data_IF_021799720640
#
_entry.id   IF_021799720640
#
_cell.length_a   1.000
_cell.length_b   1.000
_cell.length_c   1.000
_cell.angle_alpha   90.00
_cell.angle_beta   90.00
_cell.angle_gamma   90.00
#
_symmetry.space_group_name_H-M   'P 1'
#
loop_
_entity.id
_entity.type
_entity.pdbx_description
1 polymer ?
#
# COMPACT_ATOMS: atom_id res chain seq x y z
N UNK A 1 27.18 -10.12 -3.32
CA UNK A 1 26.69 -11.47 -3.97
C UNK A 1 25.51 -11.95 -2.58
N UNK A 2 25.58 -11.80 -1.70
CA UNK A 2 24.99 -12.33 -0.57
C UNK A 2 23.19 -11.27 -0.45
N UNK A 3 23.39 -10.45 -1.17
CA UNK A 3 22.38 -9.46 -1.14
C UNK A 3 21.18 -10.10 -2.26
N UNK A 4 21.47 -10.86 -3.27
CA UNK A 4 20.46 -11.39 -3.65
C UNK A 4 19.66 -12.49 -3.52
N UNK A 5 19.83 -13.28 -2.28
CA UNK A 5 19.24 -14.37 -2.01
C UNK A 5 18.24 -13.41 -1.13
N UNK A 6 18.03 -12.04 -0.02
CA UNK A 6 17.16 -11.53 0.72
C UNK A 6 15.97 -10.86 -0.37
N UNK A 7 14.94 -11.31 -0.54
CA UNK A 7 13.90 -10.75 -1.11
C UNK A 7 12.95 -9.80 -0.32
N UNK A 8 12.57 -8.81 -1.11
CA UNK A 8 11.72 -8.11 -0.85
C UNK A 8 10.48 -7.95 -1.65
N UNK A 9 9.00 -7.16 -0.87
CA UNK A 9 7.95 -6.79 -1.44
C UNK A 9 8.18 -5.50 -1.08
N UNK A 10 7.61 -4.92 -2.04
CA UNK A 10 7.45 -3.38 -2.28
C UNK A 10 6.53 -2.50 -1.80
N UNK A 11 6.84 -1.33 -1.21
CA UNK A 11 5.68 -0.80 -0.55
C UNK A 11 4.70 -0.84 -1.16
N UNK A 12 4.92 -0.68 -2.41
CA UNK A 12 3.77 -0.46 -3.79
C UNK A 12 2.74 -1.57 -3.59
N UNK A 13 3.37 -2.36 -3.73
CA UNK A 13 2.84 -3.97 -3.81
C UNK A 13 1.88 -3.80 -2.85
N UNK A 14 2.82 -3.67 -1.44
CA UNK A 14 1.53 -3.84 -0.06
C UNK A 14 0.72 -2.42 -0.01
N UNK A 15 0.95 -1.67 -0.34
CA UNK A 15 -0.47 -0.66 -1.15
C UNK A 15 -1.64 -1.10 -1.50
N UNK A 16 -1.17 -1.59 -2.46
CA UNK A 16 -1.91 -2.43 -3.98
C UNK A 16 -2.81 -2.94 -3.22
N UNK A 17 -2.30 -3.86 -2.56
CA UNK A 17 -3.12 -5.06 -1.76
C UNK A 17 -4.60 -4.02 -0.71
N UNK A 18 -3.78 -3.16 0.16
CA UNK A 18 -4.80 -2.35 1.17
C UNK A 18 -5.98 -2.07 -0.22
N UNK A 19 -5.24 -1.08 -1.05
CA UNK A 19 -6.13 -0.70 -1.40
C UNK A 19 -7.50 -1.02 -2.56
N UNK A 20 -6.84 -2.74 -2.88
CA UNK A 20 -7.88 -3.41 -3.36
C UNK A 20 -8.57 -4.11 -2.23
N UNK A 21 -8.43 -4.09 -1.46
CA UNK A 21 -9.26 -4.81 0.25
C UNK A 21 -10.33 -3.61 0.35
N UNK A 22 -9.81 -2.38 0.02
CA UNK A 22 -10.76 -1.20 1.03
C UNK A 22 -12.21 -1.27 0.12
N UNK A 23 -11.39 -0.86 -1.60
CA UNK A 23 -12.16 -0.99 -2.86
C UNK A 23 -13.33 -1.62 -2.63
N UNK A 24 -13.11 -3.16 -2.46
CA UNK A 24 -14.05 -4.33 -2.61
C UNK A 24 -15.14 -4.07 -1.35
N UNK A 25 -14.36 -3.78 0.17
CA UNK A 25 -15.34 -3.66 1.10
C UNK A 25 -16.27 -2.64 0.81
N UNK A 26 -15.90 -1.03 0.19
CA UNK A 26 -16.17 0.44 0.91
C UNK A 26 -16.55 0.61 -0.45
N UNK A 27 -16.73 -0.04 -1.96
CA UNK A 27 -17.33 0.23 -3.00
C UNK A 27 -18.21 0.98 -3.38
N UNK A 28 -19.41 1.32 -2.43
CA UNK A 28 -20.57 2.11 -2.60
C UNK A 28 -20.64 3.50 -1.68
N UNK A 29 -19.47 3.41 -0.86
CA UNK A 29 -19.46 4.17 0.48
C UNK A 29 -18.59 5.09 0.00
N UNK A 30 -19.34 6.36 0.42
CA UNK A 30 -19.13 8.27 -0.06
C UNK A 30 -17.64 8.29 0.74
N UNK A 31 -16.30 8.93 0.00
CA UNK A 31 -15.45 9.32 0.96
C UNK A 31 -14.10 8.25 0.72
N UNK A 32 -14.71 6.79 0.47
CA UNK A 32 -13.48 5.84 0.02
C UNK A 32 -13.21 5.31 -1.09
N UNK A 33 -13.43 6.16 -1.61
CA UNK A 33 -13.11 6.04 -3.41
C UNK A 33 -11.32 6.06 -3.22
N UNK A 34 -10.53 4.95 -4.81
CA UNK A 34 -9.48 4.74 -4.53
C UNK A 34 -9.08 5.68 -6.00
N UNK A 35 -7.91 6.78 -5.60
CA UNK A 35 -7.10 7.11 -6.62
C UNK A 35 -6.44 6.57 -7.81
N UNK A 36 -5.38 5.77 -6.89
CA UNK A 36 -4.60 4.82 -8.01
C UNK A 36 -5.03 3.54 -8.26
N UNK A 37 -6.07 3.27 -9.13
CA UNK A 37 -6.92 2.41 -9.57
C UNK A 37 -6.53 1.94 -11.21
N UNK A 38 -6.34 0.59 -11.37
CA UNK A 38 -6.48 -0.21 -12.62
C UNK A 38 -7.16 0.69 -13.46
N UNK A 39 -6.52 0.23 -15.20
CA UNK A 39 -7.42 1.13 -15.74
C UNK A 39 -8.11 1.69 -16.05
N UNK A 40 -8.20 2.80 -14.93
CA UNK A 40 -8.54 4.29 -14.45
C UNK A 40 -7.20 5.25 -14.60
N UNK A 41 -7.72 6.24 -15.75
CA UNK A 41 -6.66 7.49 -15.83
C UNK A 41 -7.02 8.39 -14.78
N UNK A 42 -5.69 8.82 -13.76
CA UNK A 42 -5.43 9.57 -12.90
C UNK A 42 -6.45 10.90 -13.21
N UNK A 43 -6.22 11.67 -14.58
CA UNK A 43 -7.11 12.37 -14.96
C UNK A 43 -8.16 12.94 -14.51
N UNK A 44 -9.01 11.48 -14.98
CA UNK A 44 -10.47 11.27 -14.50
C UNK A 44 -11.22 11.51 -13.03
N UNK A 45 -10.12 11.69 -11.71
CA UNK A 45 -10.60 12.07 -10.50
C UNK A 45 -10.48 13.34 -10.54
N UNK A 46 -9.08 13.71 -10.96
CA UNK A 46 -8.99 14.99 -10.60
C UNK A 46 -9.53 16.23 -11.50
N UNK A 47 -10.71 15.70 -12.53
CA UNK A 47 -11.62 16.38 -13.34
C UNK A 47 -12.75 16.22 -12.58
N UNK A 48 -13.36 15.02 -11.45
CA UNK A 48 -14.20 15.57 -10.35
C UNK A 48 -13.84 16.61 -8.97
N UNK A 49 -12.48 16.23 -9.11
CA UNK A 49 -12.35 17.67 -7.96
C UNK A 49 -12.30 19.17 -8.83
N UNK A 50 -11.87 19.30 -10.26
CA UNK A 50 -12.37 20.56 -10.63
C UNK A 50 -13.70 20.95 -10.57
N UNK A 51 -14.16 20.02 -11.29
CA UNK A 51 -16.16 20.15 -10.80
C UNK A 51 -16.93 20.46 -9.84
N UNK A 52 -16.24 20.12 -8.39
CA UNK A 52 -16.28 20.66 -7.52
C UNK A 52 -15.89 22.34 -7.30
N UNK A 53 -15.07 22.98 -8.11
CA UNK A 53 -14.95 24.09 -8.32
C UNK A 53 -15.56 25.06 -9.21
N UNK A 54 -16.83 24.11 -10.13
CA UNK A 54 -17.29 25.08 -10.97
C UNK A 54 -16.65 24.93 -12.09
N UNK A 55 -15.60 23.75 -12.25
CA UNK A 55 -14.96 23.79 -13.97
C UNK A 55 -15.40 22.62 -14.62
N UNK A 56 -16.24 22.66 -15.41
CA UNK A 56 -16.91 21.84 -16.12
C UNK A 56 -16.24 20.89 -17.40
N UNK A 57 -15.11 21.56 -17.53
CA UNK A 57 -14.36 21.27 -18.86
C UNK A 57 -14.00 20.29 -19.08
N UNK A 58 -13.92 19.31 -20.20
CA UNK A 58 -13.37 18.04 -20.58
C UNK A 58 -11.99 18.01 -21.33
N UNK A 59 -12.04 19.06 -22.21
CA UNK A 59 -10.37 18.99 -22.56
C UNK A 59 -9.24 19.59 -21.18
N UNK A 60 -8.34 18.61 -21.32
CA UNK A 60 -7.23 19.26 -20.24
C UNK A 60 -6.43 20.50 -20.10
N UNK A 61 -6.22 20.88 -21.63
CA UNK A 61 -5.63 22.61 -22.02
C UNK A 61 -6.75 23.68 -21.11
N UNK A 62 -8.21 23.50 -21.28
CA UNK A 62 -9.43 24.12 -21.26
C UNK A 62 -9.16 23.88 -19.65
N UNK A 63 -9.18 23.15 -18.96
CA UNK A 63 -9.26 22.62 -17.52
C UNK A 63 -7.81 23.41 -16.96
N UNK A 64 -6.91 22.95 -17.05
CA UNK A 64 -5.60 24.28 -17.27
C UNK A 64 -5.49 25.29 -17.30
N UNK A 65 -6.02 25.91 -18.20
CA UNK A 65 -6.39 27.31 -18.26
C UNK A 65 -7.71 28.24 -16.99
N UNK A 66 -8.69 27.71 -16.95
CA UNK A 66 -9.79 27.63 -16.03
C UNK A 66 -9.18 27.40 -14.87
N UNK A 67 -8.22 26.55 -14.21
CA UNK A 67 -7.84 26.60 -13.08
C UNK A 67 -6.98 27.79 -12.89
N UNK A 68 -5.74 28.45 -13.40
CA UNK A 68 -4.43 29.21 -13.73
C UNK A 68 -5.50 30.43 -13.64
N UNK A 69 -6.91 30.91 -14.00
CA UNK A 69 -7.66 31.62 -13.67
C UNK A 69 -8.01 31.72 -12.53
N UNK A 70 -8.64 30.62 -12.10
CA UNK A 70 -9.47 30.32 -10.58
C UNK A 70 -8.35 30.77 -9.26
N UNK A 71 -6.72 30.28 -9.89
CA UNK A 71 -5.90 30.85 -8.88
C UNK A 71 -5.09 32.01 -8.83
N UNK A 72 -5.43 33.35 -9.85
CA UNK A 72 -5.29 34.29 -9.38
C UNK A 72 -6.73 34.90 -8.95
N UNK A 73 -7.73 34.47 -8.77
CA UNK A 73 -8.90 34.91 -7.86
C UNK A 73 -8.87 34.62 -7.03
N UNK A 74 -8.87 33.03 -6.58
CA UNK A 74 -8.93 32.54 -5.37
C UNK A 74 -7.30 31.78 -5.13
N UNK A 75 -6.90 32.59 -3.80
CA UNK A 75 -5.67 31.91 -3.67
C UNK A 75 -5.75 30.90 -3.07
N UNK A 76 -6.87 29.90 -2.73
CA UNK A 76 -7.11 28.85 -1.78
C UNK A 76 -7.34 27.54 -2.30
N UNK A 77 -7.49 28.02 -3.96
CA UNK A 77 -8.13 26.96 -4.91
C UNK A 77 -7.21 25.63 -4.89
N UNK A 78 -5.41 25.87 -4.19
CA UNK A 78 -4.51 24.44 -3.97
C UNK A 78 -5.27 24.07 -3.01
N UNK A 79 -5.77 24.71 -2.23
CA UNK A 79 -6.18 24.15 -0.64
C UNK A 79 -7.69 23.66 -1.14
N UNK A 80 -8.47 24.06 -1.51
CA UNK A 80 -9.79 23.47 -2.07
C UNK A 80 -9.56 22.02 -2.52
N UNK A 81 -9.03 22.12 -3.76
CA UNK A 81 -9.07 20.65 -4.43
C UNK A 81 -8.13 19.54 -3.54
N UNK A 82 -6.67 19.83 -2.87
CA UNK A 82 -6.29 19.05 -1.94
C UNK A 82 -7.21 18.37 -0.88
N UNK A 83 -7.85 19.30 -0.08
CA UNK A 83 -9.22 18.98 0.69
C UNK A 83 -10.41 17.75 0.16
N UNK A 84 -10.51 17.94 -1.23
CA UNK A 84 -12.10 17.57 -1.83
C UNK A 84 -10.89 16.09 -2.31
N UNK A 85 -9.72 15.78 -2.52
CA UNK A 85 -9.34 14.81 -2.70
C UNK A 85 -8.64 14.07 -1.66
N UNK A 86 -8.49 14.16 -0.49
CA UNK A 86 -8.45 14.03 1.08
C UNK A 86 -9.78 13.36 1.90
N UNK A 87 -10.97 13.89 1.67
CA UNK A 87 -12.21 13.49 1.22
C UNK A 87 -12.74 12.64 0.90
N UNK A 88 -12.82 12.49 0.05
CA UNK A 88 -13.28 11.76 -1.42
C UNK A 88 -12.13 10.42 -1.58
N UNK A 89 -11.23 10.09 -1.44
CA UNK A 89 -10.09 9.09 -2.11
C UNK A 89 -9.33 8.73 -0.48
N UNK A 90 -9.37 7.54 -0.04
CA UNK A 90 -9.34 6.90 0.97
C UNK A 90 -7.40 7.11 1.34
N UNK A 91 -7.42 6.60 -0.37
CA UNK A 91 -5.79 6.02 -0.21
C UNK A 91 -4.95 7.29 -0.11
N UNK A 92 -5.47 8.65 -0.63
CA UNK A 92 -4.76 9.98 -1.07
C UNK A 92 -4.58 10.29 0.54
N UNK A 93 -6.04 10.08 1.27
CA UNK A 93 -6.28 10.09 2.73
C UNK A 93 -5.02 9.88 3.62
N UNK A 94 -4.88 8.48 3.53
CA UNK A 94 -3.77 7.27 4.25
C UNK A 94 -2.43 7.46 3.54
N UNK A 95 -2.29 7.48 2.26
CA UNK A 95 -0.99 7.07 1.56
C UNK A 95 -0.06 8.72 1.10
N UNK A 96 -1.43 9.59 0.65
CA UNK A 96 -0.62 10.72 -0.13
C UNK A 96 -1.14 10.23 -1.58
N UNK A 97 -0.76 11.47 -2.14
CA UNK A 97 -0.38 10.66 -3.53
C UNK A 97 0.31 12.21 -4.02
N UNK A 98 1.13 11.85 -5.38
CA UNK A 98 1.62 13.00 -6.32
C UNK A 98 1.05 13.44 -7.73
N UNK A 99 -0.34 14.42 -7.64
CA UNK A 99 -0.95 14.35 -8.99
C UNK A 99 -0.37 14.91 -9.93
N UNK A 100 0.08 14.24 -11.00
CA UNK A 100 1.41 14.56 -11.95
C UNK A 100 0.30 14.77 -12.94
N UNK A 101 -0.54 15.46 -13.20
CA UNK A 101 -1.91 15.83 -13.81
C UNK A 101 -1.67 16.96 -14.15
N UNK A 102 -3.05 17.53 -15.14
CA UNK A 102 -3.05 18.71 -15.60
C UNK A 102 -3.29 20.03 -14.44
N UNK A 103 -3.66 19.39 -13.37
CA UNK A 103 -3.74 20.11 -11.45
C UNK A 103 -2.41 20.36 -11.19
N UNK A 104 -1.38 19.50 -11.37
CA UNK A 104 0.01 19.77 -10.83
C UNK A 104 0.52 21.03 -12.11
N UNK A 105 0.27 20.93 -12.77
CA UNK A 105 0.43 22.44 -13.91
C UNK A 105 -0.11 23.81 -13.68
N UNK A 106 -1.29 23.62 -12.74
CA UNK A 106 -1.89 24.68 -12.76
C UNK A 106 -1.71 25.16 -11.08
N UNK A 107 -1.70 24.49 -10.39
CA UNK A 107 -1.95 24.60 -8.80
C UNK A 107 -0.47 23.86 -8.48
N UNK A 108 -0.39 24.81 -7.15
CA UNK A 108 1.01 24.44 -6.34
C UNK A 108 0.32 22.70 -5.50
N UNK A 109 -0.75 22.12 -5.53
CA UNK A 109 -1.26 21.05 -4.56
C UNK A 109 -0.75 19.55 -5.07
N UNK A 110 0.05 19.47 -5.97
CA UNK A 110 0.82 18.54 -6.69
C UNK A 110 0.84 17.43 -5.84
N UNK A 111 1.46 17.75 -4.66
CA UNK A 111 1.68 16.77 -3.23
C UNK A 111 0.77 16.83 -2.18
N UNK A 112 0.55 15.60 -1.91
CA UNK A 112 -0.52 15.49 -0.78
C UNK A 112 0.44 14.36 0.01
N UNK A 113 1.06 14.74 1.37
CA UNK A 113 1.86 13.90 2.31
C UNK A 113 1.04 12.99 3.27
N UNK A 114 1.02 11.79 2.75
CA UNK A 114 0.32 10.61 3.63
C UNK A 114 0.64 10.51 4.94
N UNK A 115 -0.18 10.21 6.01
CA UNK A 115 0.25 10.29 7.25
C UNK A 115 0.64 8.85 7.44
N UNK A 116 0.26 7.67 6.60
CA UNK A 116 0.50 6.49 6.82
C UNK A 116 1.79 6.03 5.24
N UNK A 117 2.90 5.37 6.07
CA UNK A 117 4.72 4.98 5.36
C UNK A 117 4.55 3.63 5.79
N UNK A 118 4.72 3.05 4.66
CA UNK A 118 5.09 1.51 5.02
C UNK A 118 6.47 1.38 4.09
N UNK A 119 7.17 0.37 4.91
CA UNK A 119 8.25 0.16 4.45
C UNK A 119 8.56 -1.08 3.24
N UNK A 120 9.40 -1.28 2.78
CA UNK A 120 9.88 -2.34 1.99
C UNK A 120 9.60 -3.76 2.79
N UNK A 121 8.89 -4.92 2.73
CA UNK A 121 8.87 -5.78 3.27
C UNK A 121 10.15 -6.63 2.88
N UNK A 122 11.13 -6.86 4.25
CA UNK A 122 12.25 -7.92 3.44
C UNK A 122 12.10 -9.79 4.01
N UNK A 123 12.59 -10.66 3.65
CA UNK A 123 12.70 -11.26 3.69
C UNK A 123 13.70 -12.13 5.30
N UNK A 124 13.24 -12.55 6.08
CA UNK A 124 13.75 -13.03 7.12
C UNK A 124 14.81 -13.83 6.90
N UNK A 125 14.57 -15.08 6.28
CA UNK A 125 15.47 -15.95 6.11
C UNK A 125 16.07 -15.43 4.05
N UNK A 126 17.30 -16.23 3.80
CA UNK A 126 17.64 -16.13 1.91
C UNK A 126 17.01 -16.63 1.45
N UNK A 127 16.14 -16.67 0.10
CA UNK A 127 15.33 -16.93 -0.60
C UNK A 127 15.44 -17.29 -1.77
N UNK A 128 15.75 -18.24 -2.32
CA UNK A 128 16.09 -19.25 -3.56
C UNK A 128 14.64 -19.68 -4.14
N UNK A 129 14.34 -18.83 -5.27
CA UNK A 129 13.45 -18.66 -6.46
C UNK A 129 13.93 -19.89 -6.83
N UNK A 130 12.20 -21.12 -7.33
CA UNK A 130 12.57 -21.72 -8.04
C UNK A 130 11.81 -21.74 -9.33
N UNK A 131 12.42 -22.23 -10.56
CA UNK A 131 11.60 -22.52 -11.73
C UNK A 131 10.88 -23.20 -11.84
N UNK A 132 9.67 -22.89 -12.55
CA UNK A 132 8.82 -24.49 -12.50
C UNK A 132 8.32 -24.39 -14.14
N UNK A 133 8.21 -25.48 -14.85
CA UNK A 133 7.63 -25.59 -15.69
C UNK A 133 6.19 -25.81 -15.97
N UNK A 134 5.40 -25.10 -16.85
CA UNK A 134 4.24 -24.83 -16.68
C UNK A 134 4.06 -25.25 -18.25
N UNK A 135 2.56 -26.34 -18.44
CA UNK A 135 2.38 -26.65 -19.67
C UNK A 135 0.96 -26.12 -20.14
N UNK A 136 0.28 -25.53 -21.31
CA UNK A 136 -1.03 -25.53 -21.22
C UNK A 136 -0.96 -26.24 -22.33
N UNK A 137 -1.94 -27.11 -22.39
CA UNK A 137 -2.92 -28.07 -23.14
C UNK A 137 -3.15 -27.21 -24.82
N UNK A 138 -4.28 -26.08 -24.59
CA UNK A 138 -4.74 -25.13 -25.51
C UNK A 138 -3.81 -24.27 -26.29
N UNK A 139 -3.83 -24.09 -27.64
CA UNK A 139 -2.96 -23.52 -28.24
C UNK A 139 -3.57 -22.29 -28.76
N UNK A 140 -3.00 -21.05 -28.96
CA UNK A 140 -3.59 -19.77 -28.99
C UNK A 140 -4.28 -19.20 -30.46
N UNK A 141 -3.17 -19.96 -31.71
CA UNK A 141 -3.93 -19.62 -32.87
C UNK A 141 -3.74 -21.12 -33.69
N UNK A 142 -4.87 -21.35 -34.76
CA UNK A 142 -4.52 -22.16 -35.67
C UNK A 142 -3.95 -22.49 -36.21
N UNK A 143 -3.05 -21.66 -36.98
CA UNK A 143 -1.20 -21.43 -37.41
C UNK A 143 -0.55 -22.54 -36.14
N UNK A 144 -0.09 -22.07 -34.95
CA UNK A 144 0.24 -22.43 -34.18
C UNK A 144 -0.31 -24.07 -33.81
N UNK A 145 -1.33 -24.42 -34.04
CA UNK A 145 -1.69 -25.71 -33.57
C UNK A 145 -1.54 -26.96 -35.18
N UNK A 146 -1.02 -26.00 -36.23
CA UNK A 146 -0.32 -26.77 -37.02
C UNK A 146 0.68 -27.39 -36.82
N UNK A 147 1.53 -27.16 -36.06
CA UNK A 147 3.07 -27.27 -35.60
C UNK A 147 3.70 -27.85 -33.95
N UNK A 148 2.42 -27.60 -33.32
CA UNK A 148 2.45 -27.78 -31.53
C UNK A 148 1.43 -28.31 -31.35
N UNK A 149 1.50 -29.39 -30.23
CA UNK A 149 0.09 -29.90 -29.46
C UNK A 149 -0.11 -29.15 -28.35
N UNK A 150 1.06 -28.55 -27.49
CA UNK A 150 1.21 -28.04 -25.98
C UNK A 150 2.16 -26.83 -26.33
N UNK A 151 1.45 -25.48 -25.61
CA UNK A 151 2.32 -24.32 -25.32
C UNK A 151 3.29 -24.72 -23.67
N UNK A 152 4.20 -24.17 -23.64
CA UNK A 152 4.94 -24.26 -22.54
C UNK A 152 5.53 -22.92 -22.27
N UNK A 153 5.48 -22.87 -20.84
CA UNK A 153 6.16 -21.48 -20.19
C UNK A 153 6.97 -21.79 -18.90
N UNK A 154 7.35 -20.84 -18.38
CA UNK A 154 8.46 -21.04 -16.88
C UNK A 154 7.90 -20.14 -16.03
N UNK A 155 7.66 -20.11 -14.64
CA UNK A 155 7.11 -19.65 -13.53
C UNK A 155 8.65 -19.51 -12.74
N UNK A 156 8.51 -18.37 -12.15
CA UNK A 156 9.40 -18.93 -10.84
C UNK A 156 8.71 -18.11 -9.50
N UNK A 157 8.94 -19.32 -8.79
CA UNK A 157 7.82 -19.03 -7.16
C UNK A 157 8.85 -19.13 -6.31
N UNK A 158 8.43 -18.59 -4.98
CA UNK A 158 9.63 -18.76 -3.63
C UNK A 158 8.24 -19.45 -2.84
N UNK A 159 8.82 -20.54 -3.28
CA UNK A 159 8.39 -22.29 -2.05
C UNK A 159 7.56 -21.89 -0.31
N UNK A 160 8.62 -21.09 0.13
CA UNK A 160 8.10 -20.48 1.09
C UNK A 160 8.83 -19.12 1.36
N UNK A 161 8.45 -17.96 1.98
CA UNK A 161 9.50 -17.18 2.88
C UNK A 161 8.25 -16.38 3.67
N UNK A 162 9.04 -16.03 4.86
CA UNK A 162 8.36 -15.13 6.44
C UNK A 162 8.84 -13.70 6.02
N UNK A 163 8.31 -12.81 5.37
CA UNK A 163 8.62 -11.52 5.32
C UNK A 163 8.42 -10.00 6.52
N UNK A 164 9.17 -9.34 6.92
CA UNK A 164 8.99 -8.13 7.99
C UNK A 164 8.89 -6.77 7.23
N UNK A 165 7.95 -6.49 7.44
CA UNK A 165 7.44 -4.90 6.98
C UNK A 165 7.19 -4.33 8.19
N UNK A 166 8.12 -2.53 8.41
CA UNK A 166 7.64 -1.59 9.22
C UNK A 166 6.86 -0.48 8.52
N UNK A 167 6.36 0.43 9.11
CA UNK A 167 5.55 1.38 8.83
C UNK A 167 5.69 1.93 9.93
N UNK A 168 4.71 3.44 9.55
CA UNK A 168 4.60 5.28 10.75
C UNK A 168 3.48 5.61 10.15
N UNK A 169 2.76 5.40 11.55
CA UNK A 169 1.37 6.59 11.05
C UNK A 169 1.46 7.74 11.96
N UNK A 170 1.44 9.19 10.97
CA UNK A 170 1.84 10.12 11.59
C UNK A 170 0.58 11.15 12.25
N UNK A 171 0.43 10.95 12.97
CA UNK A 171 -0.80 11.53 13.70
C UNK A 171 -0.98 13.30 13.43
N UNK A 172 0.22 14.08 13.55
CA UNK A 172 0.70 15.07 12.83
C UNK A 172 -0.03 15.58 11.28
N UNK A 173 0.35 14.52 10.67
CA UNK A 173 -0.26 14.54 9.33
C UNK A 173 -1.54 14.60 8.96
N UNK A 174 -2.23 13.27 9.86
CA UNK A 174 -3.06 13.31 9.83
C UNK A 174 -4.24 14.48 9.70
N UNK A 175 -3.92 14.88 11.19
CA UNK A 175 -4.57 15.91 11.62
C UNK A 175 -4.35 17.51 11.04
N UNK A 176 -3.42 17.55 10.67
CA UNK A 176 -2.84 18.98 9.47
C UNK A 176 -3.07 19.21 7.99
N UNK A 177 -3.13 18.02 7.72
CA UNK A 177 -2.73 17.68 6.45
C UNK A 177 -4.26 16.79 5.71
N UNK A 178 -4.77 15.87 5.90
CA UNK A 178 -4.82 14.57 5.22
C UNK A 178 -6.58 14.95 5.67
N UNK A 179 -6.73 14.83 6.94
CA UNK A 179 -8.24 14.51 7.56
C UNK A 179 -8.38 13.41 7.92
N UNK A 180 -7.15 12.24 7.92
CA UNK A 180 -7.10 10.54 8.34
C UNK A 180 -7.90 10.60 9.73
N UNK A 181 -8.61 9.72 9.81
CA UNK A 181 -9.34 9.64 11.16
C UNK A 181 -9.16 8.54 11.81
N UNK A 182 -9.79 8.35 12.79
CA UNK A 182 -9.40 7.02 13.90
C UNK A 182 -10.45 6.05 13.48
N UNK A 183 -11.76 6.03 12.41
CA UNK A 183 -12.20 5.12 11.95
C UNK A 183 -11.28 4.57 10.34
N UNK A 184 -10.81 5.64 10.13
CA UNK A 184 -9.63 5.38 8.51
C UNK A 184 -8.27 4.27 9.18
N UNK A 185 -8.57 4.51 10.55
CA UNK A 185 -7.28 3.84 10.63
C UNK A 185 -7.77 2.18 11.71
N UNK A 186 -9.16 2.51 11.97
CA UNK A 186 -9.14 1.06 12.41
C UNK A 186 -9.80 0.32 10.99
N UNK A 187 -10.07 0.94 9.61
CA UNK A 187 -9.84 0.28 8.61
C UNK A 187 -8.83 0.00 7.85
N UNK A 188 -7.84 0.64 8.29
CA UNK A 188 -6.31 0.71 7.71
C UNK A 188 -5.99 -1.00 8.39
N UNK A 189 -5.95 -0.98 9.61
CA UNK A 189 -5.79 -2.35 10.63
C UNK A 189 -6.12 -3.85 9.91
N UNK A 190 -7.81 -3.42 9.83
CA UNK A 190 -8.74 -4.32 9.13
C UNK A 190 -7.83 -5.04 7.99
N UNK A 191 -7.77 -3.97 6.93
CA UNK A 191 -7.44 -3.94 5.59
C UNK A 191 -5.96 -4.68 5.59
N UNK A 192 -5.03 -4.29 6.54
CA UNK A 192 -3.75 -5.41 6.59
C UNK A 192 -3.68 -6.10 6.92
N UNK A 193 -4.56 -6.88 8.08
CA UNK A 193 -4.75 -8.04 8.43
C UNK A 193 -5.56 -8.71 7.26
N UNK A 194 -5.86 -8.58 6.38
CA UNK A 194 -7.01 -9.30 5.59
C UNK A 194 -6.38 -8.90 3.99
N UNK A 195 -5.62 -8.25 3.52
CA UNK A 195 -5.09 -7.80 2.15
C UNK A 195 -5.14 -8.51 0.95
N UNK A 196 -4.73 -9.85 1.92
CA UNK A 196 -4.44 -10.98 1.31
C UNK A 196 -5.60 -12.40 0.70
N UNK A 197 -7.00 -11.90 1.40
CA UNK A 197 -7.96 -13.33 1.68
C UNK A 197 -8.47 -12.89 0.58
N UNK A 198 -8.67 -11.73 -0.35
CA UNK A 198 -9.15 -11.70 -1.85
C UNK A 198 -7.99 -11.46 -2.36
N UNK A 199 -7.17 -11.95 -2.88
CA UNK A 199 -5.80 -11.89 -3.77
C UNK A 199 -5.02 -13.30 -3.51
N UNK A 200 -5.86 -14.18 -3.87
CA UNK A 200 -5.59 -15.47 -4.61
C UNK A 200 -4.84 -15.60 -5.83
N UNK A 201 -3.76 -16.20 -6.03
CA UNK A 201 -3.72 -16.63 -7.55
C UNK A 201 -2.61 -18.41 -7.11
N UNK A 202 -2.61 -18.49 -7.97
CA UNK A 202 -1.86 -20.17 -8.00
C UNK A 202 -0.50 -19.74 -7.89
N UNK A 203 0.33 -18.59 -8.07
CA UNK A 203 1.58 -17.98 -7.39
C UNK A 203 1.44 -17.35 -5.70
N UNK A 204 0.26 -17.27 -5.31
CA UNK A 204 0.29 -16.88 -3.92
C UNK A 204 -1.08 -17.32 -3.29
N UNK A 205 -1.20 -18.49 -3.74
CA UNK A 205 -2.17 -19.40 -3.00
C UNK A 205 -2.55 -19.23 -1.57
N UNK A 206 -1.77 -19.01 -1.00
CA UNK A 206 -1.03 -19.28 0.93
C UNK A 206 -0.47 -17.98 1.30
N UNK A 207 -0.66 -16.92 0.39
CA UNK A 207 -0.54 -15.35 1.59
C UNK A 207 -1.25 -14.97 2.67
N UNK A 208 -0.35 -14.74 3.58
CA UNK A 208 -1.69 -14.04 4.86
C UNK A 208 -0.66 -13.55 5.75
N UNK A 209 -1.08 -12.34 6.18
CA UNK A 209 -0.75 -11.59 7.69
C UNK A 209 -0.80 -12.69 8.30
N UNK A 210 0.58 -12.84 9.33
CA UNK A 210 0.94 -13.26 10.25
C UNK A 210 0.73 -12.81 11.56
N UNK A 211 1.15 -11.56 11.85
CA UNK A 211 1.51 -11.03 13.05
C UNK A 211 1.23 -9.74 12.69
N UNK A 212 0.44 -8.81 13.59
CA UNK A 212 0.45 -7.42 13.27
C UNK A 212 0.67 -6.72 14.67
N UNK A 213 2.01 -6.03 15.09
CA UNK A 213 2.30 -5.60 16.34
C UNK A 213 2.36 -4.18 15.98
N UNK A 214 1.63 -3.54 16.98
CA UNK A 214 1.27 -2.16 17.09
C UNK A 214 2.22 -1.10 18.02
N UNK A 215 2.84 0.29 18.05
CA UNK A 215 3.13 0.99 18.84
C UNK A 215 2.38 2.44 19.16
N UNK A 216 1.81 2.08 19.91
CA UNK A 216 0.79 3.70 20.38
C UNK A 216 1.45 4.40 20.89
N UNK A 217 2.16 5.57 20.52
CA UNK A 217 2.94 6.53 21.30
C UNK A 217 1.96 7.61 22.19
N UNK A 218 2.11 8.24 23.34
CA UNK A 218 1.41 8.95 24.07
C UNK A 218 1.17 10.21 23.48
N UNK A 219 2.28 10.88 22.65
CA UNK A 219 2.38 12.12 22.37
C UNK A 219 2.83 12.15 20.49
N UNK A 220 1.87 12.93 20.07
CA UNK A 220 2.06 13.03 18.32
C UNK A 220 3.10 13.31 17.71
N UNK A 221 4.04 13.52 18.19
CA UNK A 221 5.61 13.44 17.79
C UNK A 221 6.45 12.29 18.25
N UNK A 222 6.02 11.29 19.21
CA UNK A 222 6.20 9.97 19.80
C UNK A 222 6.89 10.28 20.59
N UNK A 223 7.09 9.17 21.99
CA UNK A 223 7.51 8.85 22.98
C UNK A 223 9.15 8.65 22.99
N UNK A 224 9.46 7.91 21.91
CA UNK A 224 11.04 7.19 21.50
C UNK A 224 11.58 7.72 20.30
N UNK A 225 12.34 7.35 19.43
CA UNK A 225 12.90 6.66 18.30
C UNK A 225 12.45 5.87 18.24
N UNK A 226 11.78 5.24 16.81
CA UNK A 226 10.96 4.03 16.24
C UNK A 226 11.92 3.60 15.95
N UNK A 227 13.12 3.28 15.55
CA UNK A 227 14.18 2.43 15.47
C UNK A 227 14.38 1.41 16.99
N UNK A 228 13.95 1.87 17.63
CA UNK A 228 14.11 0.86 19.64
C UNK A 228 12.99 -0.07 19.54
N UNK A 229 11.84 0.88 19.22
CA UNK A 229 10.51 -0.37 19.27
C UNK A 229 11.10 -1.22 17.88
N UNK A 230 11.31 -0.83 16.81
CA UNK A 230 11.52 -1.92 15.83
C UNK A 230 12.68 -3.13 16.50
N UNK A 231 13.75 -2.71 16.78
CA UNK A 231 14.41 -3.65 17.47
C UNK A 231 14.22 -4.35 18.74
N UNK A 232 12.85 -3.90 19.57
CA UNK A 232 12.54 -4.67 20.63
C UNK A 232 11.73 -6.02 19.97
N UNK A 233 11.52 -6.33 18.20
CA UNK A 233 10.72 -7.41 17.95
C UNK A 233 11.91 -8.02 17.24
N UNK A 234 12.23 -9.08 18.19
CA UNK A 234 12.99 -10.29 17.03
C UNK A 234 12.26 -10.94 16.48
N UNK A 235 12.73 -11.41 15.15
CA UNK A 235 12.19 -12.53 14.23
C UNK A 235 13.19 -13.36 14.11
N UNK A 236 13.23 -14.71 14.65
CA UNK A 236 14.24 -15.40 13.98
C UNK A 236 13.82 -17.15 14.11
N UNK A 237 14.33 -17.81 13.20
CA UNK A 237 14.23 -19.05 12.63
C UNK A 237 14.65 -19.90 13.64
N UNK A 238 13.56 -21.17 14.17
CA UNK A 238 14.23 -22.37 15.16
C UNK A 238 15.61 -23.01 14.61
N UNK A 239 16.31 -23.41 15.48
CA UNK A 239 17.66 -23.60 15.76
C UNK A 239 17.49 -25.27 14.96
N UNK A 240 16.80 -25.76 15.23
CA UNK A 240 16.18 -27.38 15.03
C UNK A 240 16.02 -27.29 13.09
N UNK A 241 15.27 -26.03 12.29
CA UNK A 241 14.79 -26.06 11.54
C UNK A 241 15.80 -25.47 10.37
N UNK A 242 16.38 -26.94 9.42
CA UNK A 242 17.32 -26.15 8.67
C UNK A 242 16.46 -25.16 7.17
N UNK A 243 15.35 -25.40 6.96
CA UNK A 243 14.30 -25.24 5.64
C UNK A 243 12.96 -24.70 6.16
N UNK A 244 12.73 -23.87 6.31
CA UNK A 244 10.94 -23.21 7.18
C UNK A 244 10.26 -23.23 5.82
N UNK A 245 9.19 -23.71 6.16
CA UNK A 245 7.88 -24.07 5.58
C UNK A 245 6.72 -23.37 5.92
N UNK A 246 6.58 -23.31 7.39
CA UNK A 246 5.27 -22.76 8.06
C UNK A 246 5.72 -21.45 9.16
N UNK A 247 4.88 -20.60 9.34
CA UNK A 247 5.18 -19.56 9.98
C UNK A 247 5.47 -20.11 11.65
N UNK A 248 5.48 -21.32 12.11
CA UNK A 248 5.54 -21.92 13.17
C UNK A 248 7.11 -22.82 13.44
N UNK A 249 8.05 -22.04 12.28
CA UNK A 249 9.00 -22.68 12.09
C UNK A 249 9.96 -21.46 12.61
N UNK A 250 9.64 -20.62 13.06
CA UNK A 250 9.91 -19.24 13.76
C UNK A 250 9.52 -19.09 14.48
N UNK A 251 10.46 -18.38 15.34
CA UNK A 251 10.00 -17.70 16.78
C UNK A 251 10.06 -15.83 16.70
N UNK A 252 8.81 -15.72 17.19
CA UNK A 252 8.62 -13.91 17.32
C UNK A 252 8.41 -13.35 18.59
N UNK A 253 9.87 -13.02 19.19
CA UNK A 253 9.46 -12.86 20.63
C UNK A 253 9.77 -10.87 20.89
N UNK A 254 9.20 -10.29 22.27
CA UNK A 254 9.08 -9.13 21.92
C UNK A 254 9.30 -8.72 23.13
N UNK A 255 10.70 -8.06 23.01
CA UNK A 255 11.62 -7.37 24.43
C UNK A 255 10.65 -6.15 25.06
N UNK A 256 9.96 -6.81 25.45
CA UNK A 256 8.69 -5.61 26.44
C UNK A 256 9.70 -4.80 27.43
N UNK A 257 10.99 -5.25 28.33
CA UNK A 257 11.85 -4.42 28.74
C UNK A 257 12.49 -3.03 27.91
N UNK A 258 12.39 -3.64 26.77
CA UNK A 258 12.94 -2.14 25.80
C UNK A 258 11.96 -1.07 25.82
N UNK A 259 10.62 -1.56 25.89
CA UNK A 259 9.43 -0.49 25.23
C UNK A 259 8.88 0.56 26.58
N UNK A 260 9.52 1.74 25.83
CA UNK A 260 8.75 3.20 27.37
C UNK A 260 7.33 3.07 28.12
N UNK A 261 7.30 2.66 29.17
CA UNK A 261 5.75 3.26 29.96
C UNK A 261 4.78 3.67 28.89
N UNK A 262 5.34 5.03 28.60
CA UNK A 262 4.62 5.90 27.54
C UNK A 262 4.35 5.10 26.17
N UNK A 263 4.73 4.16 25.96
CA UNK A 263 4.51 3.74 24.46
C UNK A 263 3.32 2.42 24.73
N UNK A 264 2.28 2.72 24.31
CA UNK A 264 1.28 1.22 24.45
C UNK A 264 1.51 0.23 23.53
N UNK A 265 1.90 -1.36 23.68
CA UNK A 265 2.19 -2.29 22.04
C UNK A 265 0.55 -3.15 22.27
N UNK A 266 -0.16 -3.55 21.09
CA UNK A 266 -0.69 -3.82 20.90
C UNK A 266 -0.32 -5.21 20.00
N UNK A 267 -0.52 -6.58 20.08
CA UNK A 267 0.11 -7.22 18.86
C UNK A 267 -2.37 -7.99 18.44
N UNK A 268 -2.41 -7.08 16.92
CA UNK A 268 -3.70 -7.09 16.47
C UNK A 268 -3.96 -8.86 16.29
N UNK A 269 -3.14 -9.39 15.97
CA UNK A 269 -3.32 -11.08 15.36
C UNK A 269 -2.00 -11.64 15.79
#
# INVERSE_FOLDING_TARGET
PYTTLFRSVTDVCLKRKIRNYIETLKEEDDGYKIYIKDDIPLNRSDREACKSLGIEETDDKKVTESLKKLKKSDADADVKIRDYMCRNFYDIRTFGAVMTTFVKAALNCGQVRGPVQIGFARSVDPIVSQEVAITRVAITTEKDAESKSTEMGRKSIVPYGLYRAEGYVSANLARKVTGFSEEDLDLLWEAIINMFEHDHSAARGNMAVRELIVFKHSKELGDCPAYKLFDSVEVRRKEEVEYPRSYKDYIVEVHEENIPDSVEMKRMI
#
